data_IF_453504854526
#
_entry.id   IF_453504854526
#
_cell.length_a   1.000
_cell.length_b   1.000
_cell.length_c   1.000
_cell.angle_alpha   90.00
_cell.angle_beta   90.00
_cell.angle_gamma   90.00
#
_symmetry.space_group_name_H-M   'P 1'
#
loop_
_entity.id
_entity.type
_entity.pdbx_description
1 polymer ?
#
# COMPACT_ATOMS: atom_id res chain seq x y z
N UNK A 1 -20.35 -42.27 -41.96
CA UNK A 1 -20.86 -42.27 -40.73
C UNK A 1 -20.08 -41.65 -39.94
N UNK A 2 -18.62 -42.47 -40.39
CA UNK A 2 -17.84 -42.29 -38.99
C UNK A 2 -16.89 -40.54 -39.39
N UNK A 3 -17.05 -40.02 -40.66
CA UNK A 3 -16.43 -38.80 -40.53
C UNK A 3 -17.27 -37.35 -39.15
N UNK A 4 -18.89 -37.65 -39.39
CA UNK A 4 -19.57 -36.98 -39.08
C UNK A 4 -19.03 -36.49 -37.28
N UNK A 5 -19.31 -37.95 -37.26
CA UNK A 5 -18.83 -38.50 -35.42
C UNK A 5 -17.56 -37.28 -35.04
N UNK A 6 -16.49 -37.72 -36.05
CA UNK A 6 -15.28 -37.31 -35.34
C UNK A 6 -14.93 -35.91 -35.27
N UNK A 7 -15.66 -34.84 -36.55
CA UNK A 7 -15.73 -33.74 -36.80
C UNK A 7 -16.40 -33.12 -35.50
N UNK A 8 -17.46 -33.78 -35.19
CA UNK A 8 -18.56 -33.23 -34.03
C UNK A 8 -17.76 -33.45 -32.57
N UNK A 9 -16.62 -34.65 -32.25
CA UNK A 9 -16.31 -34.32 -31.05
C UNK A 9 -15.09 -33.38 -31.44
N UNK A 10 -14.46 -33.35 -32.37
CA UNK A 10 -13.27 -32.02 -32.53
C UNK A 10 -13.95 -30.89 -32.08
N UNK A 11 -15.40 -30.65 -32.75
CA UNK A 11 -15.89 -29.40 -32.13
C UNK A 11 -16.09 -29.08 -30.77
N UNK A 12 -16.20 -29.65 -30.29
CA UNK A 12 -16.96 -30.26 -28.20
C UNK A 12 -15.35 -29.90 -27.89
N UNK A 13 -14.33 -30.66 -28.08
CA UNK A 13 -13.43 -30.54 -27.64
C UNK A 13 -12.67 -29.05 -27.86
N UNK A 14 -12.63 -28.79 -28.38
CA UNK A 14 -12.25 -27.35 -28.97
C UNK A 14 -13.22 -26.12 -28.08
N UNK A 15 -14.87 -26.24 -28.02
CA UNK A 15 -15.01 -25.76 -27.27
C UNK A 15 -15.17 -25.54 -25.71
N UNK A 16 -14.82 -26.84 -25.47
CA UNK A 16 -14.51 -27.18 -24.11
C UNK A 16 -13.25 -26.57 -23.74
N UNK A 17 -12.20 -26.43 -24.38
CA UNK A 17 -10.97 -25.98 -24.34
C UNK A 17 -11.13 -24.44 -24.21
N UNK A 18 -11.80 -24.04 -25.62
CA UNK A 18 -12.07 -22.52 -24.85
C UNK A 18 -12.84 -21.96 -23.84
N UNK A 19 -13.58 -22.73 -22.98
CA UNK A 19 -14.61 -22.22 -21.85
C UNK A 19 -13.09 -22.95 -21.10
N UNK A 20 -12.88 -23.94 -20.54
CA UNK A 20 -11.46 -23.73 -19.46
C UNK A 20 -10.00 -22.62 -19.81
N UNK A 21 -10.13 -22.27 -20.62
CA UNK A 21 -9.10 -20.63 -21.03
C UNK A 21 -9.68 -19.70 -20.92
N UNK A 22 -11.04 -19.58 -21.01
CA UNK A 22 -11.71 -18.32 -20.64
C UNK A 22 -11.95 -18.44 -19.25
N UNK A 23 -12.35 -19.24 -18.62
CA UNK A 23 -12.49 -19.46 -17.14
C UNK A 23 -11.19 -19.17 -16.04
N UNK A 24 -10.35 -19.98 -17.08
CA UNK A 24 -8.67 -19.56 -16.62
C UNK A 24 -8.40 -18.18 -16.63
N UNK A 25 -8.34 -17.30 -17.53
CA UNK A 25 -7.99 -15.92 -17.52
C UNK A 25 -9.32 -15.45 -16.25
N UNK A 26 -10.60 -15.21 -16.41
CA UNK A 26 -11.44 -15.20 -15.72
C UNK A 26 -10.98 -15.39 -14.30
N UNK A 27 -10.57 -16.39 -13.85
CA UNK A 27 -10.16 -16.68 -12.80
C UNK A 27 -8.45 -15.92 -12.13
N UNK A 28 -7.89 -15.57 -13.10
CA UNK A 28 -6.64 -14.46 -12.86
C UNK A 28 -7.12 -13.18 -12.58
N UNK A 29 -8.18 -12.48 -13.48
CA UNK A 29 -8.31 -11.22 -12.96
C UNK A 29 -9.14 -11.07 -11.66
N UNK A 30 -8.55 -11.19 -10.74
CA UNK A 30 -9.17 -10.71 -9.35
C UNK A 30 -8.49 -9.39 -9.58
N UNK A 31 -9.10 -8.70 -9.80
CA UNK A 31 -8.46 -7.24 -9.77
C UNK A 31 -9.27 -6.75 -8.31
N UNK A 32 -7.93 -6.46 -7.71
CA UNK A 32 -7.54 -6.31 -5.86
C UNK A 32 -8.31 -4.56 -6.18
N UNK A 33 -9.16 -4.36 -5.83
CA UNK A 33 -10.05 -3.20 -5.97
C UNK A 33 -9.56 -2.46 -4.42
N UNK A 34 -8.88 -1.34 -5.21
CA UNK A 34 -8.46 -0.40 -3.74
C UNK A 34 -9.99 0.61 -3.70
N UNK A 35 -10.49 0.70 -2.39
CA UNK A 35 -11.33 1.77 -2.11
C UNK A 35 -10.48 3.32 -1.96
N UNK A 36 -11.02 4.51 -2.54
CA UNK A 36 -10.74 5.60 -2.07
C UNK A 36 -11.93 5.96 -1.42
N UNK A 37 -11.24 7.03 -0.69
CA UNK A 37 -12.63 7.76 -0.05
C UNK A 37 -11.79 9.46 0.30
N UNK A 38 -12.19 10.21 -0.58
CA UNK A 38 -11.65 11.90 0.08
C UNK A 38 -11.78 11.76 1.06
N UNK A 39 -10.96 12.63 1.99
CA UNK A 39 -11.14 13.27 3.36
C UNK A 39 -11.03 14.37 3.52
N UNK A 40 -11.55 14.97 4.66
CA UNK A 40 -11.53 16.41 4.80
C UNK A 40 -11.02 17.11 6.68
N UNK A 41 -10.60 16.09 6.95
CA UNK A 41 -10.15 16.08 8.40
C UNK A 41 -8.74 16.24 8.73
N UNK A 42 -8.14 16.88 9.98
CA UNK A 42 -6.54 16.62 10.23
C UNK A 42 -6.48 15.59 10.15
N UNK A 43 -5.31 15.53 10.41
CA UNK A 43 -4.59 14.03 11.03
C UNK A 43 -4.05 14.35 11.99
N UNK A 44 -4.46 13.19 13.33
CA UNK A 44 -4.57 13.40 14.76
C UNK A 44 -3.10 13.77 15.10
N UNK A 45 -3.23 14.46 16.39
CA UNK A 45 -1.71 15.24 16.69
C UNK A 45 -1.38 14.01 17.79
N UNK A 46 0.09 13.35 17.23
CA UNK A 46 0.56 12.20 18.20
C UNK A 46 1.84 12.15 18.74
N UNK A 47 2.16 11.48 19.69
CA UNK A 47 3.41 11.35 19.68
C UNK A 47 3.85 9.78 20.03
N UNK A 48 5.00 9.28 18.96
CA UNK A 48 5.24 7.86 19.03
C UNK A 48 6.84 7.69 19.05
N UNK A 49 6.93 6.64 18.91
CA UNK A 49 8.50 6.06 18.81
C UNK A 49 9.04 6.10 17.15
N UNK A 50 9.86 6.11 17.27
CA UNK A 50 10.53 5.65 15.13
C UNK A 50 10.92 4.35 15.83
N UNK A 51 10.81 3.57 14.48
CA UNK A 51 11.29 2.49 14.94
C UNK A 51 12.51 2.18 13.82
N UNK A 52 12.71 2.83 12.61
CA UNK A 52 13.28 3.08 11.97
C UNK A 52 13.47 4.41 11.40
N UNK A 53 14.88 5.05 11.13
CA UNK A 53 14.59 6.23 9.97
C UNK A 53 15.67 6.32 9.23
N UNK A 54 16.15 6.96 8.10
CA UNK A 54 16.77 7.77 7.06
C UNK A 54 18.22 7.20 7.49
N UNK A 55 18.83 7.19 8.72
CA UNK A 55 20.05 6.62 9.41
C UNK A 55 19.88 5.04 10.22
N UNK A 56 19.15 4.74 9.91
CA UNK A 56 19.08 2.99 10.24
C UNK A 56 17.78 2.80 11.68
N UNK A 57 17.96 1.76 12.26
CA UNK A 57 17.13 1.61 13.66
C UNK A 57 17.52 2.70 14.72
N UNK A 58 16.22 3.34 15.17
CA UNK A 58 16.49 3.95 15.97
C UNK A 58 15.07 4.21 16.64
N UNK A 59 14.84 3.01 17.96
CA UNK A 59 13.56 2.89 18.54
C UNK A 59 13.57 4.25 19.93
N UNK A 60 14.27 5.28 19.85
CA UNK A 60 14.34 6.83 21.12
C UNK A 60 13.92 7.90 20.03
N UNK A 61 13.92 8.52 18.96
CA UNK A 61 13.59 9.34 18.09
C UNK A 61 11.98 9.27 18.63
N UNK A 62 11.42 10.12 18.78
CA UNK A 62 9.90 10.52 18.88
C UNK A 62 9.84 11.25 17.93
N UNK A 63 8.99 11.07 17.31
CA UNK A 63 7.92 11.10 15.72
C UNK A 63 6.44 11.71 16.39
N UNK A 64 6.00 12.73 15.55
CA UNK A 64 5.07 13.84 16.07
C UNK A 64 4.69 14.50 14.47
N UNK A 65 3.12 14.79 14.57
CA UNK A 65 2.50 15.42 13.78
C UNK A 65 3.33 15.92 12.36
N UNK A 66 4.45 17.11 13.20
CA UNK A 66 5.75 17.80 12.31
C UNK A 66 6.61 16.90 11.58
N UNK A 67 6.53 15.93 11.10
CA UNK A 67 7.33 14.98 10.98
C UNK A 67 6.56 14.10 9.47
N UNK A 68 4.66 14.10 9.77
CA UNK A 68 4.15 14.31 8.78
C UNK A 68 4.19 15.33 7.53
N UNK A 69 4.39 16.53 8.14
CA UNK A 69 3.87 17.30 7.56
C UNK A 69 5.20 18.31 6.42
N UNK A 70 6.22 17.67 7.11
CA UNK A 70 7.52 18.05 6.32
C UNK A 70 7.61 18.38 4.41
N UNK A 71 6.52 17.52 3.69
CA UNK A 71 6.61 18.00 1.97
C UNK A 71 4.84 18.66 2.00
N UNK A 72 4.96 19.24 0.65
CA UNK A 72 3.70 19.75 0.16
C UNK A 72 2.45 18.41 0.37
N UNK A 73 2.93 17.38 0.08
CA UNK A 73 2.16 16.29 0.58
C UNK A 73 3.64 15.14 0.48
N UNK A 74 2.41 14.59 1.85
CA UNK A 74 2.89 13.00 2.31
C UNK A 74 2.28 12.19 1.97
N UNK A 75 2.85 10.71 2.02
CA UNK A 75 1.82 9.17 1.80
C UNK A 75 2.32 8.96 3.25
N UNK A 76 0.94 8.37 3.99
CA UNK A 76 1.47 7.80 4.94
C UNK A 76 0.84 6.29 5.10
N UNK A 77 1.44 5.08 4.93
CA UNK A 77 1.65 3.77 4.67
C UNK A 77 1.06 3.26 5.62
N UNK A 78 0.37 2.39 5.83
CA UNK A 78 0.01 1.55 7.11
C UNK A 78 -0.22 0.31 6.82
N UNK A 79 0.97 -0.53 7.65
CA UNK A 79 1.57 -1.48 7.31
C UNK A 79 2.14 -2.86 8.46
N UNK A 80 1.99 -3.70 8.48
CA UNK A 80 2.16 -4.75 9.61
C UNK A 80 3.29 -6.35 9.30
N UNK A 81 4.07 -6.62 9.69
CA UNK A 81 4.65 -7.67 9.43
C UNK A 81 3.94 -9.28 8.93
N UNK A 82 3.09 -9.29 10.14
CA UNK A 82 2.20 -10.12 9.68
C UNK A 82 0.96 -10.06 8.52
N UNK A 83 1.11 -8.68 7.73
CA UNK A 83 0.13 -8.81 6.50
C UNK A 83 0.42 -9.19 5.16
N UNK A 84 0.01 -10.00 4.94
CA UNK A 84 0.61 -10.80 3.47
C UNK A 84 0.20 -10.33 2.14
N UNK A 85 -1.04 -8.68 2.41
CA UNK A 85 -1.20 -8.41 1.34
C UNK A 85 0.31 -7.30 1.35
N UNK A 86 0.10 -7.03 2.14
CA UNK A 86 1.12 -5.32 2.72
C UNK A 86 2.75 -6.32 1.83
N UNK A 87 2.99 -7.57 1.32
CA UNK A 87 4.03 -7.60 0.83
C UNK A 87 3.88 -7.15 -1.03
N UNK A 88 2.56 -7.20 -1.33
CA UNK A 88 2.03 -7.13 -2.30
C UNK A 88 2.72 -5.85 -3.15
N UNK A 89 2.12 -4.92 -2.12
CA UNK A 89 2.64 -3.90 -2.67
C UNK A 89 4.03 -2.97 -2.42
N UNK A 90 5.02 -3.87 -1.43
CA UNK A 90 6.32 -3.06 -1.43
C UNK A 90 6.88 -3.21 -2.11
N UNK A 91 7.24 -3.61 -3.37
CA UNK A 91 8.03 -3.81 -4.50
C UNK A 91 7.90 -2.40 -5.33
N UNK A 92 6.51 -1.84 -5.13
CA UNK A 92 5.75 -0.62 -5.81
C UNK A 92 5.81 0.74 -5.16
N UNK A 93 5.83 -0.14 -3.38
CA UNK A 93 6.46 1.47 -2.64
C UNK A 93 7.92 2.06 -2.49
N UNK A 94 8.57 0.52 -2.52
CA UNK A 94 9.89 0.61 -3.09
C UNK A 94 10.50 1.94 -4.76
N UNK A 95 9.78 1.53 -5.54
CA UNK A 95 9.63 2.36 -6.35
C UNK A 95 9.30 4.09 -6.36
N UNK A 96 8.84 3.92 -5.43
CA UNK A 96 7.72 5.21 -5.58
C UNK A 96 8.85 6.08 -4.52
N UNK A 97 9.60 5.32 -3.50
CA UNK A 97 10.79 6.04 -2.94
C UNK A 97 11.79 5.81 -3.38
N UNK A 98 12.28 5.51 -4.61
CA UNK A 98 13.24 5.67 -5.15
C UNK A 98 12.97 6.74 -6.46
N UNK A 99 11.89 7.23 -7.09
CA UNK A 99 11.18 8.14 -7.45
C UNK A 99 11.10 9.54 -6.31
N UNK A 100 11.94 9.87 -5.03
CA UNK A 100 11.43 10.28 -3.87
C UNK A 100 10.20 11.00 -3.60
N UNK A 101 9.50 9.90 -3.99
CA UNK A 101 7.77 10.42 -3.36
C UNK A 101 8.40 10.10 -1.36
N UNK A 102 7.62 10.89 -0.68
CA UNK A 102 7.89 11.11 0.57
C UNK A 102 7.14 9.84 1.10
N UNK A 103 7.03 8.91 1.90
CA UNK A 103 6.15 7.94 2.39
C UNK A 103 7.02 7.70 3.94
N UNK A 104 6.18 7.42 4.89
CA UNK A 104 6.17 7.43 6.21
C UNK A 104 5.51 6.04 6.39
N UNK A 105 5.64 5.23 7.17
CA UNK A 105 5.33 4.01 7.51
C UNK A 105 4.75 4.36 8.94
N UNK A 106 3.36 3.46 8.90
CA UNK A 106 2.85 3.24 10.44
C UNK A 106 3.04 1.76 10.49
N UNK A 107 3.71 1.69 11.15
CA UNK A 107 3.70 0.14 11.80
C UNK A 107 2.39 -0.46 12.91
N UNK A 108 1.57 -1.13 12.46
CA UNK A 108 0.35 -1.02 13.01
C UNK A 108 0.20 -2.18 14.14
N UNK A 109 -0.23 -2.40 15.12
CA UNK A 109 -0.41 -3.71 15.99
C UNK A 109 0.78 -4.97 15.78
N UNK A 110 1.81 -4.65 15.61
CA UNK A 110 2.80 -5.30 15.38
C UNK A 110 4.35 -5.53 16.06
N UNK A 111 4.97 -6.32 15.83
CA UNK A 111 5.88 -6.44 16.54
C UNK A 111 7.35 -5.87 16.42
N UNK A 112 8.15 -5.10 17.22
CA UNK A 112 9.01 -4.01 16.63
C UNK A 112 10.28 -4.96 15.74
N UNK A 113 10.73 -5.97 16.46
CA UNK A 113 11.44 -6.82 16.01
C UNK A 113 11.33 -7.46 14.38
N UNK A 114 10.19 -8.53 14.31
CA UNK A 114 9.50 -8.90 12.94
C UNK A 114 9.12 -7.47 12.07
N UNK A 115 9.26 -6.62 12.20
CA UNK A 115 8.93 -5.15 11.29
C UNK A 115 10.30 -5.22 10.70
N UNK A 116 10.99 -5.03 11.71
CA UNK A 116 12.58 -4.74 11.55
C UNK A 116 13.07 -5.22 10.61
N UNK A 117 12.56 -6.57 11.09
CA UNK A 117 13.59 -7.94 10.01
C UNK A 117 12.83 -7.88 8.77
N UNK A 118 11.47 -7.20 8.64
CA UNK A 118 11.03 -7.37 7.20
C UNK A 118 11.58 -6.14 6.15
N UNK A 119 11.42 -4.96 7.07
CA UNK A 119 12.61 -3.82 6.17
C UNK A 119 14.08 -4.02 5.92
N UNK A 120 14.74 -5.10 6.46
CA UNK A 120 15.92 -5.50 6.52
C UNK A 120 15.98 -6.26 5.12
N UNK A 121 15.13 -7.44 5.04
CA UNK A 121 15.00 -8.05 3.91
C UNK A 121 14.38 -7.68 2.75
N UNK A 122 13.26 -6.95 3.18
CA UNK A 122 12.61 -6.62 1.42
C UNK A 122 12.91 -5.31 1.40
N UNK A 123 13.60 -4.44 1.64
CA UNK A 123 14.31 -3.54 1.80
C UNK A 123 13.02 -2.30 2.43
N UNK A 124 13.63 -1.14 2.76
CA UNK A 124 12.60 0.11 3.71
C UNK A 124 11.96 0.81 2.67
N UNK A 125 11.03 1.30 2.26
CA UNK A 125 10.46 2.39 1.14
C UNK A 125 10.52 3.93 1.94
N UNK A 126 10.24 3.71 3.45
CA UNK A 126 10.13 4.50 4.69
C UNK A 126 10.85 5.68 4.37
N UNK A 127 11.11 6.54 4.92
CA UNK A 127 11.84 7.90 5.29
C UNK A 127 12.19 7.47 6.96
N UNK A 128 10.71 7.51 7.45
CA UNK A 128 10.38 7.02 8.74
C UNK A 128 9.40 6.15 8.82
N UNK A 129 9.38 4.95 10.32
CA UNK A 129 8.51 4.39 10.65
C UNK A 129 7.98 4.63 11.88
N UNK A 130 6.96 4.71 11.76
CA UNK A 130 5.65 5.34 13.22
C UNK A 130 5.48 3.97 13.90
N UNK A 131 6.08 3.62 14.76
CA UNK A 131 5.42 2.53 15.67
C UNK A 131 4.33 2.62 16.17
N UNK A 132 3.11 1.75 16.20
CA UNK A 132 2.00 1.90 16.71
C UNK A 132 1.46 0.47 17.04
N UNK A 133 2.48 -0.25 18.29
CA UNK A 133 2.27 -1.25 18.74
C UNK A 133 0.98 -1.70 19.56
N UNK A 134 -0.16 -0.80 19.84
CA UNK A 134 -1.20 -0.71 20.76
C UNK A 134 -2.63 -0.30 19.80
N UNK A 135 -1.88 -0.03 18.50
CA UNK A 135 -3.21 0.68 17.39
C UNK A 135 -3.39 2.17 17.51
N UNK A 136 -3.22 2.98 18.72
CA UNK A 136 -3.64 4.36 19.49
C UNK A 136 -3.76 4.82 17.69
N UNK A 137 -2.32 5.39 17.14
CA UNK A 137 -2.90 6.39 16.01
C UNK A 137 -3.51 5.90 15.00
N UNK A 138 -3.26 4.51 14.80
CA UNK A 138 -4.11 3.91 13.89
C UNK A 138 -5.24 3.99 14.18
N UNK A 139 -6.50 3.94 15.21
CA UNK A 139 -7.66 3.98 15.53
C UNK A 139 -8.12 5.50 15.57
N UNK A 140 -7.60 6.19 15.90
CA UNK A 140 -7.58 8.15 15.74
C UNK A 140 -7.74 8.23 13.87
N UNK A 141 -7.07 7.59 13.35
CA UNK A 141 -7.19 7.83 11.82
C UNK A 141 -8.31 6.89 11.41
N UNK A 142 -8.67 6.08 12.08
CA UNK A 142 -9.94 5.09 12.17
C UNK A 142 -9.51 4.31 10.72
N UNK A 143 -8.28 3.46 10.79
CA UNK A 143 -7.54 2.45 10.12
C UNK A 143 -8.65 1.04 10.54
N UNK A 144 -9.33 0.51 9.57
CA UNK A 144 -9.74 -0.90 9.70
C UNK A 144 -9.09 -1.91 8.96
N UNK A 145 -8.20 -1.85 8.66
CA UNK A 145 -7.25 -3.00 8.15
C UNK A 145 -6.09 -2.54 7.55
N UNK A 146 -5.21 -3.50 6.90
CA UNK A 146 -3.82 -3.23 6.17
C UNK A 146 -3.63 -3.89 4.95
N UNK A 147 -2.88 -3.63 3.90
CA UNK A 147 -2.91 -2.09 4.25
C UNK A 147 -3.48 -0.80 3.58
N UNK A 148 -3.03 0.39 4.37
CA UNK A 148 -4.05 1.80 4.17
C UNK A 148 -2.99 2.26 3.44
N UNK A 149 -3.56 3.81 2.66
CA UNK A 149 -2.46 4.42 2.72
C UNK A 149 -3.49 5.87 3.04
N UNK A 150 -2.65 6.86 3.30
CA UNK A 150 -3.26 8.27 3.30
C UNK A 150 -2.08 9.38 3.00
N UNK A 151 -2.97 10.17 2.30
CA UNK A 151 -2.33 11.29 1.18
C UNK A 151 -2.59 12.64 2.26
N UNK A 152 -1.62 13.08 2.97
CA UNK A 152 -1.66 14.18 3.73
C UNK A 152 -1.10 15.67 3.55
N UNK A 153 -1.34 16.54 3.28
CA UNK A 153 -1.14 17.82 3.01
C UNK A 153 0.28 18.39 4.27
N UNK A 154 0.55 19.67 3.38
CA UNK A 154 1.93 19.97 4.74
C UNK A 154 1.45 21.09 5.44
N UNK A 155 -0.38 21.10 5.40
CA UNK A 155 -0.92 21.81 7.02
C UNK A 155 -1.63 20.33 7.81
N UNK A 156 -1.31 19.32 7.32
CA UNK A 156 -1.39 18.50 8.22
C UNK A 156 -3.38 17.64 8.38
N UNK A 157 -3.73 17.80 6.87
CA UNK A 157 -4.75 17.66 6.10
C UNK A 157 -4.71 16.70 5.24
N UNK A 158 -5.61 15.12 6.21
CA UNK A 158 -5.67 14.06 5.14
C UNK A 158 -6.42 14.08 3.85
N UNK A 159 -6.32 14.34 3.21
CA UNK A 159 -6.79 14.83 1.33
C UNK A 159 -7.43 13.44 0.65
N UNK A 160 -7.10 11.87 0.90
CA UNK A 160 -7.18 10.65 0.54
C UNK A 160 -7.09 9.93 1.55
N UNK A 161 -7.90 8.81 1.64
CA UNK A 161 -7.96 7.45 2.58
C UNK A 161 -7.93 6.45 1.09
N UNK A 162 -7.16 5.51 1.15
CA UNK A 162 -6.88 4.39 0.21
C UNK A 162 -6.65 3.03 1.18
N UNK A 163 -7.66 2.21 1.16
CA UNK A 163 -8.09 0.95 1.39
C UNK A 163 -7.57 -0.26 0.96
N UNK A 164 -6.32 -0.94 0.93
CA UNK A 164 -5.95 -2.03 0.01
C UNK A 164 -4.52 -1.38 -0.80
N UNK A 165 -4.27 -2.15 -1.50
CA UNK A 165 -2.92 -2.21 -2.22
C UNK A 165 -2.68 -0.94 -2.83
N UNK A 166 -1.81 -0.07 -2.90
CA UNK A 166 -0.87 0.64 -3.80
C UNK A 166 -0.37 -0.02 -4.96
N UNK A 167 -0.55 -0.08 -6.23
CA UNK A 167 0.25 -0.09 -7.75
C UNK A 167 -0.02 0.87 -8.43
N UNK A 168 0.47 0.77 -9.26
CA UNK A 168 0.84 1.60 -10.45
C UNK A 168 -0.39 2.03 -10.80
N UNK A 169 -1.67 1.43 -11.61
CA UNK A 169 -2.79 2.25 -11.41
C UNK A 169 -3.43 2.90 -10.67
N UNK A 170 -3.63 3.03 -9.47
CA UNK A 170 -3.40 3.25 -8.26
C UNK A 170 -3.01 4.53 -8.15
N UNK A 171 -1.83 4.36 -8.31
CA UNK A 171 -0.95 5.66 -8.36
C UNK A 171 -1.22 6.40 -9.28
N UNK A 172 -1.02 6.26 -10.62
CA UNK A 172 -1.57 7.11 -11.76
C UNK A 172 -3.00 7.74 -11.67
N UNK A 173 -4.04 7.27 -11.25
CA UNK A 173 -5.14 7.44 -11.12
C UNK A 173 -5.56 8.21 -9.66
N UNK A 174 -5.20 8.66 -8.48
CA UNK A 174 -5.33 8.82 -7.21
C UNK A 174 -4.44 9.77 -6.71
N UNK A 175 -3.25 9.37 -7.05
CA UNK A 175 -1.92 10.05 -6.20
C UNK A 175 -1.11 10.86 -6.92
N UNK A 176 -0.08 10.14 -8.40
CA UNK A 176 0.57 10.93 -8.94
C UNK A 176 0.39 12.89 -9.49
N UNK A 177 -0.85 13.16 -9.54
CA UNK A 177 -0.88 14.52 -9.55
C UNK A 177 -0.59 15.06 -8.48
N UNK A 178 -0.27 14.62 -7.29
CA UNK A 178 -0.08 15.21 -6.34
C UNK A 178 1.63 15.46 -5.93
N UNK A 179 2.08 14.60 -6.68
CA UNK A 179 3.58 14.85 -7.01
C UNK A 179 4.25 15.17 -7.93
N UNK A 180 3.18 15.46 -9.57
CA UNK A 180 3.44 16.24 -10.62
C UNK A 180 3.70 16.87 -10.67
N UNK A 181 5.04 17.81 -10.27
CA UNK A 181 4.60 19.30 -9.87
C UNK A 181 6.51 19.44 -9.32
N UNK A 182 6.84 18.38 -7.98
CA UNK A 182 8.02 19.26 -7.67
C UNK A 182 9.60 18.90 -8.47
N UNK A 183 9.28 18.99 -9.81
CA UNK A 183 10.14 19.18 -10.49
C UNK A 183 10.05 20.09 -11.53
N UNK A 184 9.93 21.04 -10.84
CA UNK A 184 10.15 22.46 -11.88
C UNK A 184 10.67 23.65 -10.93
#
# INVERSE_FOLDING_TARGET
MHTSVRNKLITLIVLALVMVLGFAFALNNKQQSTTVSEQKRAFPEFVSAALVNSEGISSKQEITLTDVTQHPYQLVNVWASWCGICKTEHAFLLKLNDKGIPIIGLNYRDNSAAAINVLLSDGNPYSTVISDPQGKLALELGVIGTPETYLVDADGQIIKKLLGVVNESVWQEELAMYFDGANG
#
